data_IF_409572664358
#
_entry.id   IF_409572664358
#
_cell.length_a   1.000
_cell.length_b   1.000
_cell.length_c   1.000
_cell.angle_alpha   90.00
_cell.angle_beta   90.00
_cell.angle_gamma   90.00
#
_symmetry.space_group_name_H-M   'P 1'
#
loop_
_entity.id
_entity.type
_entity.pdbx_description
1 polymer ?
#
# COMPACT_ATOMS: atom_id res chain seq x y z
N UNK A 1 -44.70 -10.30 42.15
CA UNK A 1 -44.61 -9.33 40.66
C UNK A 1 -44.23 -7.95 40.97
N UNK A 2 -44.62 -7.24 42.05
CA UNK A 2 -44.23 -5.76 42.24
C UNK A 2 -42.43 -6.11 42.73
N UNK A 3 -42.47 -7.03 43.90
CA UNK A 3 -41.08 -7.21 43.75
C UNK A 3 -39.86 -6.86 42.85
N UNK A 4 -40.03 -7.96 41.63
CA UNK A 4 -39.63 -8.30 40.57
C UNK A 4 -39.37 -7.36 39.80
N UNK A 5 -40.32 -6.04 39.57
CA UNK A 5 -40.24 -4.78 39.10
C UNK A 5 -39.09 -3.60 39.76
N UNK A 6 -39.46 -3.84 41.52
CA UNK A 6 -38.75 -3.30 42.51
C UNK A 6 -36.78 -3.29 41.86
N UNK A 7 -37.05 -4.91 41.76
CA UNK A 7 -35.50 -5.01 41.57
C UNK A 7 -34.96 -5.02 40.20
N UNK A 8 -35.71 -5.02 39.17
CA UNK A 8 -35.37 -4.16 37.72
C UNK A 8 -34.86 -2.72 37.81
N UNK A 9 -35.59 -2.00 38.79
CA UNK A 9 -35.48 -0.69 39.10
C UNK A 9 -34.27 -0.52 39.96
N UNK A 10 -33.82 -1.62 40.58
CA UNK A 10 -32.24 -1.31 41.34
C UNK A 10 -30.71 -1.72 40.47
N UNK A 11 -31.54 -2.19 39.58
CA UNK A 11 -30.37 -2.78 38.30
C UNK A 11 -29.70 -1.42 37.75
N UNK A 12 -28.55 -0.93 38.25
CA UNK A 12 -28.37 0.32 38.11
C UNK A 12 -27.59 0.08 36.24
N UNK A 13 -28.94 0.93 35.66
CA UNK A 13 -28.27 0.93 34.15
C UNK A 13 -27.42 2.41 34.09
N UNK A 14 -26.77 2.73 32.85
CA UNK A 14 -26.69 3.60 32.64
C UNK A 14 -27.28 5.30 32.46
N UNK A 15 -27.59 5.78 33.08
CA UNK A 15 -28.06 7.61 32.71
C UNK A 15 -27.84 8.16 31.13
N UNK A 16 -29.23 8.58 30.72
CA UNK A 16 -29.02 9.31 29.55
C UNK A 16 -27.63 10.06 29.51
N UNK A 17 -27.53 11.17 30.51
CA UNK A 17 -26.40 11.93 30.37
C UNK A 17 -25.13 11.29 30.22
N UNK A 18 -25.06 10.36 31.07
CA UNK A 18 -23.62 9.32 30.89
C UNK A 18 -23.16 9.17 29.62
N UNK A 19 -24.43 8.41 28.87
CA UNK A 19 -24.07 7.98 27.66
C UNK A 19 -23.86 9.07 26.52
N UNK A 20 -24.74 10.41 27.19
CA UNK A 20 -23.81 11.43 26.16
C UNK A 20 -22.48 12.11 26.18
N UNK A 21 -22.05 12.36 27.42
CA UNK A 21 -20.55 12.62 27.88
C UNK A 21 -19.97 11.73 27.31
N UNK A 22 -20.50 10.28 27.35
CA UNK A 22 -19.02 9.56 26.88
C UNK A 22 -19.05 9.64 25.26
N UNK A 23 -20.39 9.41 24.59
CA UNK A 23 -20.06 9.82 22.88
C UNK A 23 -19.39 10.93 22.75
N UNK A 24 -19.65 11.94 23.42
CA UNK A 24 -19.20 13.63 23.66
C UNK A 24 -17.91 13.49 23.59
N UNK A 25 -17.39 12.51 24.39
CA UNK A 25 -15.40 12.68 24.13
C UNK A 25 -15.18 11.61 23.13
N UNK A 26 -15.79 10.87 22.72
CA UNK A 26 -15.30 9.94 21.54
C UNK A 26 -15.58 10.38 20.96
N UNK A 27 -16.61 11.18 20.16
CA UNK A 27 -16.79 12.15 18.90
C UNK A 27 -15.49 13.44 18.83
N UNK A 28 -15.11 13.79 19.98
CA UNK A 28 -14.02 14.89 20.40
C UNK A 28 -12.86 14.49 19.80
N UNK A 29 -12.24 13.03 20.54
CA UNK A 29 -11.19 11.95 20.52
C UNK A 29 -11.27 12.26 19.01
N UNK A 30 -12.23 11.05 17.81
CA UNK A 30 -12.23 10.90 16.61
C UNK A 30 -11.95 11.57 16.05
N UNK A 31 -12.31 13.48 16.39
CA UNK A 31 -12.37 14.81 15.05
C UNK A 31 -10.62 14.83 14.68
N UNK A 32 -10.29 14.37 16.00
CA UNK A 32 -8.70 14.48 15.84
C UNK A 32 -7.58 13.28 15.28
N UNK A 33 -8.76 11.60 15.44
CA UNK A 33 -7.69 10.96 14.99
C UNK A 33 -7.57 10.32 14.23
N UNK A 34 -8.80 10.86 12.93
CA UNK A 34 -9.30 10.29 11.78
C UNK A 34 -8.45 10.76 11.13
N UNK A 35 -8.14 11.98 11.06
CA UNK A 35 -7.08 12.81 10.45
C UNK A 35 -5.75 12.14 9.92
N UNK A 36 -5.33 11.69 11.28
CA UNK A 36 -4.26 10.58 11.21
C UNK A 36 -3.95 9.98 11.05
N UNK A 37 -4.68 8.74 11.30
CA UNK A 37 -5.02 7.68 10.70
C UNK A 37 -5.52 7.58 9.06
N UNK A 38 -6.08 8.55 8.49
CA UNK A 38 -5.63 8.68 7.02
C UNK A 38 -4.64 8.90 6.53
N UNK A 39 -3.54 9.54 7.07
CA UNK A 39 -2.19 9.86 6.26
C UNK A 39 -1.45 8.20 7.04
N UNK A 40 -1.82 8.03 7.99
CA UNK A 40 -0.91 6.89 8.31
C UNK A 40 -1.22 5.65 7.49
N UNK A 41 -2.48 5.82 7.17
CA UNK A 41 -2.95 4.60 5.91
C UNK A 41 -2.48 4.72 4.50
N UNK A 42 -2.15 5.78 4.00
CA UNK A 42 -2.04 6.64 3.05
C UNK A 42 -0.64 5.79 2.97
N UNK A 43 0.33 6.44 3.63
CA UNK A 43 1.71 5.85 3.99
C UNK A 43 2.06 4.93 4.17
N UNK A 44 0.94 4.00 4.26
CA UNK A 44 1.48 2.10 4.43
C UNK A 44 1.09 1.75 3.17
N UNK A 45 0.05 2.52 2.45
CA UNK A 45 0.24 2.04 1.19
C UNK A 45 1.35 2.21 0.53
N UNK A 46 1.68 3.40 0.48
CA UNK A 46 2.98 4.08 -0.24
C UNK A 46 4.28 3.02 0.35
N UNK A 47 4.52 2.67 1.32
CA UNK A 47 5.21 1.84 1.78
C UNK A 47 4.96 0.32 1.57
N UNK A 48 3.75 -0.62 1.27
CA UNK A 48 3.92 -1.49 0.32
C UNK A 48 4.23 -1.75 -0.61
N UNK A 49 3.19 -0.17 -1.30
CA UNK A 49 4.17 -0.39 -3.18
C UNK A 49 5.55 -0.39 -3.19
N UNK A 50 6.44 0.67 -2.85
CA UNK A 50 7.97 0.69 -2.42
C UNK A 50 8.40 -0.98 -2.05
N UNK A 51 7.84 -1.40 -1.17
CA UNK A 51 8.20 -3.47 -0.69
C UNK A 51 8.46 -3.99 -2.31
N UNK A 52 6.49 -4.09 -2.62
CA UNK A 52 6.67 -4.54 -4.20
C UNK A 52 7.16 -4.51 -5.20
N UNK A 53 7.34 -3.08 -5.28
CA UNK A 53 8.56 -2.38 -6.21
C UNK A 53 10.16 -3.00 -6.24
N UNK A 54 10.26 -3.11 -4.79
CA UNK A 54 11.66 -3.65 -4.80
C UNK A 54 11.71 -5.48 -4.86
N UNK A 55 10.54 -6.27 -4.92
CA UNK A 55 10.26 -7.46 -5.64
C UNK A 55 10.51 -7.24 -7.21
N UNK A 56 9.45 -6.59 -7.51
CA UNK A 56 9.53 -6.57 -8.70
C UNK A 56 11.28 -5.78 -9.76
N UNK A 57 11.76 -5.33 -9.07
CA UNK A 57 13.20 -5.02 -9.18
C UNK A 57 14.48 -6.61 -9.19
N UNK A 58 14.20 -6.98 -8.14
CA UNK A 58 14.74 -8.33 -8.23
C UNK A 58 14.66 -9.13 -9.22
N UNK A 59 13.24 -9.54 -9.55
CA UNK A 59 12.82 -10.47 -10.53
C UNK A 59 13.11 -9.73 -12.13
N UNK A 60 13.41 -8.33 -11.91
CA UNK A 60 13.67 -7.98 -13.09
C UNK A 60 14.49 -7.76 -13.89
N UNK A 61 16.21 -7.99 -12.56
CA UNK A 61 17.42 -7.86 -12.65
C UNK A 61 17.16 -9.45 -12.90
N UNK A 62 16.95 -10.22 -12.38
CA UNK A 62 17.29 -11.75 -12.22
C UNK A 62 16.90 -12.23 -14.32
N UNK A 63 15.61 -11.90 -14.60
CA UNK A 63 14.99 -11.96 -15.67
C UNK A 63 16.23 -11.32 -16.79
N UNK A 64 16.93 -10.21 -16.49
CA UNK A 64 18.06 -9.71 -17.68
C UNK A 64 19.26 -10.76 -17.53
N UNK A 65 19.63 -10.86 -16.65
CA UNK A 65 20.93 -11.88 -16.27
C UNK A 65 20.68 -13.63 -17.05
N UNK A 66 19.34 -13.90 -16.50
CA UNK A 66 18.87 -15.03 -17.71
C UNK A 66 18.90 -14.63 -19.22
N UNK A 67 18.10 -13.61 -19.46
CA UNK A 67 18.26 -13.19 -21.21
C UNK A 67 19.64 -12.54 -21.71
N UNK A 68 20.21 -12.90 -21.25
CA UNK A 68 21.84 -12.56 -21.81
C UNK A 68 22.40 -11.01 -21.60
N UNK A 69 22.01 -10.31 -20.58
CA UNK A 69 22.03 -8.71 -20.44
C UNK A 69 21.12 -7.95 -20.94
N UNK A 70 19.81 -8.52 -21.71
CA UNK A 70 19.12 -8.14 -22.74
C UNK A 70 17.77 -8.03 -22.02
N UNK A 71 16.79 -7.35 -22.36
CA UNK A 71 15.62 -6.81 -21.82
C UNK A 71 14.75 -7.26 -23.30
N UNK A 72 13.78 -8.12 -22.76
CA UNK A 72 12.38 -8.14 -23.86
C UNK A 72 11.08 -7.45 -23.36
N UNK A 73 10.42 -6.67 -23.54
CA UNK A 73 9.53 -6.44 -22.30
C UNK A 73 8.11 -7.27 -22.59
N UNK A 74 8.42 -8.24 -23.42
CA UNK A 74 7.00 -9.30 -23.61
C UNK A 74 7.68 -10.48 -22.26
N UNK A 75 8.98 -10.60 -22.33
CA UNK A 75 9.40 -11.82 -21.68
C UNK A 75 9.13 -11.23 -20.18
N UNK A 76 9.55 -10.22 -19.86
CA UNK A 76 9.93 -9.34 -18.51
C UNK A 76 8.16 -9.35 -17.93
N UNK A 77 7.31 -9.18 -18.20
CA UNK A 77 6.26 -9.29 -17.63
C UNK A 77 6.35 -10.71 -17.25
N UNK A 78 5.85 -11.76 -18.04
CA UNK A 78 5.77 -13.16 -18.22
C UNK A 78 6.93 -13.64 -16.97
N UNK A 79 8.19 -13.06 -16.93
CA UNK A 79 9.31 -13.59 -15.95
C UNK A 79 8.93 -13.00 -14.46
N UNK A 80 8.39 -11.68 -14.61
CA UNK A 80 8.13 -11.27 -13.37
C UNK A 80 6.94 -11.75 -12.51
N UNK A 81 5.82 -11.86 -13.30
CA UNK A 81 4.21 -12.78 -12.71
C UNK A 81 4.56 -13.86 -11.81
N UNK A 82 5.40 -14.68 -12.45
CA UNK A 82 5.51 -15.95 -11.38
C UNK A 82 6.45 -16.31 -10.79
N UNK A 83 7.19 -15.31 -10.30
CA UNK A 83 8.29 -15.44 -9.54
C UNK A 83 8.02 -14.52 -8.94
N UNK A 84 7.46 -13.25 -8.43
CA UNK A 84 6.92 -12.49 -7.53
C UNK A 84 5.48 -12.89 -6.89
N UNK A 85 4.54 -12.92 -7.88
CA UNK A 85 3.04 -13.61 -7.72
C UNK A 85 2.56 -11.89 -7.70
N UNK A 86 3.04 -11.06 -8.62
CA UNK A 86 2.50 -9.77 -8.49
C UNK A 86 1.97 -9.67 -9.62
N UNK A 87 0.96 -8.72 -10.34
CA UNK A 87 0.53 -8.95 -10.95
C UNK A 87 0.91 -7.32 -12.09
N UNK A 88 1.38 -7.69 -13.45
CA UNK A 88 2.75 -6.82 -14.36
C UNK A 88 1.45 -5.64 -15.25
N UNK A 89 0.74 -4.30 -14.73
CA UNK A 89 0.19 -4.11 -16.20
C UNK A 89 0.97 -3.89 -17.46
N UNK A 90 1.82 -3.51 -17.44
CA UNK A 90 2.96 -3.08 -18.44
C UNK A 90 4.20 -2.82 -18.13
N UNK A 91 5.40 -3.27 -18.78
CA UNK A 91 6.93 -3.18 -18.69
C UNK A 91 7.03 -2.66 -20.16
N UNK A 92 8.27 -1.56 -19.97
CA UNK A 92 8.58 -1.36 -21.25
C UNK A 92 10.35 -0.40 -20.61
N UNK A 93 11.05 -0.40 -21.59
CA UNK A 93 12.27 0.63 -21.63
C UNK A 93 12.26 2.00 -21.83
N UNK A 94 13.07 2.46 -20.48
CA UNK A 94 12.76 3.39 -20.39
C UNK A 94 14.07 4.45 -21.27
N UNK A 95 15.33 3.58 -21.28
CA UNK A 95 16.37 3.75 -21.65
C UNK A 95 16.88 2.10 -21.79
N UNK A 96 17.32 2.10 -23.59
CA UNK A 96 17.71 1.06 -24.37
C UNK A 96 18.99 0.30 -23.53
N UNK A 97 18.55 -0.81 -22.60
CA UNK A 97 19.71 -1.17 -22.39
C UNK A 97 20.07 -1.34 -20.90
N UNK A 98 19.44 0.33 -20.42
CA UNK A 98 20.13 0.68 -18.99
C UNK A 98 19.01 0.90 -17.86
N UNK A 99 17.89 0.77 -18.47
CA UNK A 99 16.63 1.11 -17.34
C UNK A 99 15.34 0.57 -18.04
N UNK A 100 14.30 -0.03 -17.50
CA UNK A 100 13.07 -0.34 -17.38
C UNK A 100 11.98 0.22 -16.07
N UNK A 101 10.78 0.61 -16.86
CA UNK A 101 9.86 0.99 -16.48
C UNK A 101 8.74 -0.05 -16.19
N UNK A 102 8.34 -0.18 -14.75
CA UNK A 102 7.01 -1.69 -14.77
C UNK A 102 5.97 -0.87 -14.13
N UNK A 103 5.14 -0.96 -14.72
CA UNK A 103 3.59 -0.41 -14.14
C UNK A 103 2.98 -1.33 -13.62
N UNK A 104 2.65 -1.86 -12.15
CA UNK A 104 2.10 -2.48 -11.39
C UNK A 104 0.68 -1.53 -10.18
N UNK A 105 0.28 -2.28 -9.95
CA UNK A 105 -1.28 -2.01 -9.23
C UNK A 105 -0.92 -2.09 -7.44
N UNK A 106 -0.91 -1.47 -6.59
CA UNK A 106 -0.70 -2.12 -5.31
C UNK A 106 -2.23 -1.39 -4.37
N UNK A 107 -2.96 -1.84 -3.75
CA UNK A 107 -4.00 -1.53 -2.97
C UNK A 107 -5.13 -0.51 -4.28
N UNK A 108 -5.35 -1.21 -5.12
CA UNK A 108 -5.86 0.24 -6.26
C UNK A 108 -5.72 1.57 -6.93
N UNK A 109 -4.14 1.38 -6.72
CA UNK A 109 -3.27 2.37 -6.99
C UNK A 109 -2.95 1.82 -7.87
N UNK A 110 -2.28 3.00 -8.78
CA UNK A 110 -1.36 2.31 -9.77
C UNK A 110 -0.07 3.11 -9.58
N UNK A 111 1.35 2.42 -9.56
CA UNK A 111 2.43 2.95 -9.70
C UNK A 111 3.18 2.61 -10.31
N UNK A 112 4.46 3.02 -10.54
CA UNK A 112 5.85 3.03 -11.88
C UNK A 112 6.91 2.29 -11.06
N UNK A 113 7.64 1.42 -11.09
CA UNK A 113 9.04 1.49 -10.59
C UNK A 113 9.74 1.11 -11.99
N UNK A 114 10.44 2.23 -11.80
CA UNK A 114 11.57 2.51 -12.42
C UNK A 114 13.51 1.80 -12.05
N UNK A 115 13.67 0.75 -12.84
CA UNK A 115 14.94 0.06 -12.38
C UNK A 115 15.59 0.36 -13.19
N UNK A 116 16.90 1.14 -12.83
CA UNK A 116 18.35 0.80 -13.59
C UNK A 116 18.95 -0.51 -13.04
N UNK A 117 19.55 -0.69 -14.04
CA UNK A 117 20.48 -1.79 -14.20
C UNK A 117 21.81 -1.83 -13.61
N UNK A 118 22.71 -0.75 -14.39
CA UNK A 118 24.00 -0.25 -14.30
C UNK A 118 24.14 -0.35 -12.71
N UNK A 119 23.42 0.65 -12.03
CA UNK A 119 23.41 0.90 -10.45
C UNK A 119 22.54 0.29 -9.87
N UNK A 120 21.57 -0.71 -10.06
CA UNK A 120 21.53 -1.73 -9.71
C UNK A 120 20.13 -1.15 -8.64
N UNK A 121 20.12 0.12 -9.03
CA UNK A 121 19.12 0.59 -7.77
C UNK A 121 17.07 1.02 -8.52
N UNK A 122 16.50 1.03 -7.68
CA UNK A 122 14.83 1.21 -8.16
C UNK A 122 14.40 2.72 -7.73
N UNK A 123 13.79 3.35 -8.03
CA UNK A 123 12.73 4.61 -7.50
C UNK A 123 11.51 3.73 -8.01
N UNK A 124 10.68 4.42 -7.50
CA UNK A 124 9.12 4.13 -7.20
C UNK A 124 8.24 5.79 -7.21
N UNK A 125 7.46 5.37 -8.28
CA UNK A 125 6.64 6.84 -8.43
C UNK A 125 5.14 6.33 -8.05
N UNK A 126 4.32 7.69 -7.78
CA UNK A 126 2.95 7.56 -7.69
C UNK A 126 2.65 8.78 -8.57
N UNK A 127 1.44 8.30 -9.51
CA UNK A 127 1.39 10.18 -10.16
C UNK A 127 2.32 10.69 -10.68
N UNK A 128 3.37 10.15 -10.65
CA UNK A 128 4.20 11.34 -11.69
C UNK A 128 5.37 11.93 -10.78
N UNK A 129 5.02 11.38 -9.37
CA UNK A 129 5.32 11.86 -7.98
C UNK A 129 6.82 10.71 -7.99
N UNK A 130 8.21 11.00 -7.33
CA UNK A 130 8.70 10.48 -6.77
C UNK A 130 8.27 9.51 -5.69
N UNK A 131 7.99 8.99 -4.47
CA UNK A 131 7.69 8.33 -3.38
C UNK A 131 9.08 7.60 -3.08
N UNK A 132 10.21 7.05 -3.50
CA UNK A 132 10.96 6.41 -3.17
C UNK A 132 12.12 7.10 -3.97
N UNK A 133 13.50 6.92 -3.90
CA UNK A 133 13.77 7.45 -2.46
C UNK A 133 13.25 8.81 -2.33
N UNK A 134 13.33 9.04 -1.10
CA UNK A 134 12.73 9.97 -0.30
C UNK A 134 13.72 11.32 -0.64
#
# INVERSE_FOLDING_TARGET
MKLTLKKMKKKKGFTLIELMVVISIILVLASFLVPKLTAYKDKAKDTKAINTGKQIQVAAINSYNENNESFNSNNLKEDIEPFTGIKVDSASESKIGEAVDVAYKSDNENYIVQIDLEGNSYSVKKDNKTIFPK
#
